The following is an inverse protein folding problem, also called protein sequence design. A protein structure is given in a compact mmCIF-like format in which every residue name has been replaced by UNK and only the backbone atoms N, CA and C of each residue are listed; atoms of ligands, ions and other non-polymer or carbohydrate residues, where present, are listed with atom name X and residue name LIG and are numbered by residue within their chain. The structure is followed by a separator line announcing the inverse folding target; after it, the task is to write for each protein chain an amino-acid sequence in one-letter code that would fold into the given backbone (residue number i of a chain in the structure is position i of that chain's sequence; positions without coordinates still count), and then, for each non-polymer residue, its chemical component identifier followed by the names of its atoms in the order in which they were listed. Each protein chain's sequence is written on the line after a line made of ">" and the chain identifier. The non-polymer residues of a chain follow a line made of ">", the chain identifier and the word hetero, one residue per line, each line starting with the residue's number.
data_IF_722529419351
#
_entry.id   IF_722529419351
#
_cell.length_a   1.000
_cell.length_b   1.000
_cell.length_c   1.000
_cell.angle_alpha   90.00
_cell.angle_beta   90.00
_cell.angle_gamma   90.00
#
_symmetry.space_group_name_H-M   'P 1'
#
loop_
_entity.id
_entity.type
_entity.pdbx_description
1 polymer ?
#
# COMPACT_ATOMS: atom_id res chain seq x y z
N UNK A 1 38.87 -1.99 54.49
CA UNK A 1 37.38 -1.14 53.86
C UNK A 1 37.95 -0.84 52.64
N UNK A 2 37.03 -0.62 51.73
CA UNK A 2 36.48 -0.24 50.37
C UNK A 2 37.47 -0.25 49.34
N UNK A 3 37.28 -0.11 48.15
CA UNK A 3 35.62 -0.26 47.18
C UNK A 3 36.20 -0.71 45.78
N UNK A 4 34.44 -1.62 45.78
CA UNK A 4 34.99 -2.23 44.23
C UNK A 4 34.36 -1.09 43.25
N UNK A 5 35.11 -0.54 42.26
CA UNK A 5 34.35 -0.05 40.94
C UNK A 5 33.96 -1.06 39.82
N UNK A 6 33.06 -1.08 40.00
CA UNK A 6 32.27 -1.53 39.09
C UNK A 6 32.55 -0.83 37.76
N UNK A 7 33.39 -1.06 36.53
CA UNK A 7 33.35 0.29 35.30
C UNK A 7 31.95 -0.77 34.05
N UNK A 8 30.75 0.16 34.27
CA UNK A 8 29.48 -0.49 33.89
C UNK A 8 30.30 -0.77 32.56
N UNK A 9 30.17 -1.52 31.86
CA UNK A 9 29.51 -1.96 29.82
C UNK A 9 28.21 -0.85 29.75
N UNK A 10 28.98 -0.50 28.89
CA UNK A 10 28.02 0.81 27.88
C UNK A 10 27.47 -0.09 26.73
N UNK A 11 26.34 -0.43 27.00
CA UNK A 11 25.67 -1.18 26.29
C UNK A 11 25.31 -0.01 25.27
N UNK A 12 25.89 0.11 23.81
CA UNK A 12 25.03 1.25 23.18
C UNK A 12 24.23 -0.29 21.90
N UNK A 13 22.80 0.22 22.85
CA UNK A 13 21.59 -0.37 21.77
C UNK A 13 21.36 1.01 20.92
N UNK A 14 22.03 0.38 19.54
CA UNK A 14 22.04 0.74 18.46
C UNK A 14 20.48 0.55 18.23
N UNK A 15 19.55 1.70 18.59
CA UNK A 15 18.20 1.56 17.62
C UNK A 15 18.13 1.20 16.40
N UNK A 16 17.22 0.53 15.97
CA UNK A 16 17.05 -0.05 14.77
C UNK A 16 15.77 1.16 14.60
N UNK A 17 16.35 2.24 13.94
CA UNK A 17 15.45 3.12 13.73
C UNK A 17 14.74 2.41 12.51
N UNK A 18 14.26 1.42 12.54
CA UNK A 18 12.98 1.01 11.46
C UNK A 18 12.38 3.00 11.21
N UNK A 19 12.72 3.16 9.83
CA UNK A 19 11.94 4.26 9.26
C UNK A 19 10.28 4.14 9.51
N UNK A 20 9.49 4.01 10.01
CA UNK A 20 8.35 4.02 10.20
C UNK A 20 7.95 5.59 9.71
N UNK A 21 7.85 5.84 8.55
CA UNK A 21 7.67 7.16 7.58
C UNK A 21 5.85 7.16 8.41
N UNK A 22 6.06 7.90 8.60
CA UNK A 22 4.45 8.37 9.06
C UNK A 22 3.80 8.65 8.30
N UNK A 23 3.19 8.08 7.26
CA UNK A 23 2.57 7.77 6.25
C UNK A 23 1.71 8.86 6.14
N UNK A 24 1.32 9.82 5.96
CA UNK A 24 0.03 10.23 6.18
C UNK A 24 -0.94 9.72 6.01
N UNK A 25 -2.58 9.42 6.84
CA UNK A 25 -3.63 9.00 6.66
C UNK A 25 -4.05 8.95 5.21
N UNK A 26 -4.59 8.08 4.57
CA UNK A 26 -4.87 7.78 3.35
C UNK A 26 -6.30 9.15 3.41
N UNK A 27 -6.52 9.60 2.09
CA UNK A 27 -7.98 10.28 1.71
C UNK A 27 -9.21 9.16 1.97
N UNK A 28 -10.26 9.45 2.97
CA UNK A 28 -11.02 8.54 2.78
C UNK A 28 -11.72 7.56 1.92
N UNK A 29 -11.62 6.34 2.14
CA UNK A 29 -12.14 5.21 1.39
C UNK A 29 -10.90 5.17 0.19
N UNK A 30 -9.54 5.29 0.65
CA UNK A 30 -8.11 4.64 0.34
C UNK A 30 -7.51 3.90 1.21
N UNK A 31 -7.49 3.01 0.39
CA UNK A 31 -6.62 1.90 1.31
C UNK A 31 -5.04 1.50 1.37
N UNK A 32 -4.82 2.53 -0.06
CA UNK A 32 -3.34 2.24 -0.66
C UNK A 32 -3.03 3.23 -1.97
N UNK A 33 -1.57 3.69 -1.96
CA UNK A 33 -1.43 4.24 -3.35
C UNK A 33 0.14 3.74 -3.98
N UNK A 34 0.01 3.53 -4.88
CA UNK A 34 1.03 2.84 -5.48
C UNK A 34 1.74 3.60 -6.85
N UNK A 35 2.90 4.17 -6.47
CA UNK A 35 3.53 5.38 -7.67
C UNK A 35 4.06 4.13 -8.51
N UNK A 36 3.68 4.67 -10.09
CA UNK A 36 3.89 3.93 -10.78
C UNK A 36 5.24 4.82 -11.63
N UNK A 37 5.09 5.94 -11.67
CA UNK A 37 6.16 7.07 -12.39
C UNK A 37 5.81 8.25 -12.10
N UNK A 38 6.38 9.32 -12.26
CA UNK A 38 6.74 10.61 -11.78
C UNK A 38 4.79 11.28 -12.61
N UNK A 39 4.43 10.92 -13.27
CA UNK A 39 3.24 11.49 -13.58
C UNK A 39 2.00 10.19 -13.09
N UNK A 40 2.18 9.10 -12.33
CA UNK A 40 0.48 7.84 -12.50
C UNK A 40 1.01 7.11 -10.96
N UNK A 41 0.10 7.44 -10.62
CA UNK A 41 -0.29 6.65 -9.64
C UNK A 41 -1.81 6.03 -9.96
N UNK A 42 -1.34 4.30 -8.94
CA UNK A 42 -2.74 3.46 -8.42
C UNK A 42 -3.38 3.82 -7.39
N UNK A 43 -4.24 4.58 -7.35
CA UNK A 43 -5.29 4.18 -5.48
C UNK A 43 -5.88 3.36 -5.98
N UNK A 44 -5.65 2.61 -4.82
CA UNK A 44 -6.77 1.54 -4.38
C UNK A 44 -7.87 1.82 -3.42
N UNK A 45 -8.97 1.95 -3.81
CA UNK A 45 -10.31 2.01 -3.05
C UNK A 45 -10.56 1.05 -2.51
N UNK A 46 -11.37 1.39 -0.71
CA UNK A 46 -12.48 0.75 -0.29
C UNK A 46 -13.84 0.22 -0.79
N UNK A 47 -13.84 0.12 -2.08
CA UNK A 47 -15.34 0.23 -2.87
C UNK A 47 -15.48 -0.40 -3.60
N UNK A 48 -16.34 -1.40 -3.92
CA UNK A 48 -16.83 -1.93 -4.78
C UNK A 48 -16.24 -1.69 -6.39
N UNK A 49 -15.89 -2.14 -7.40
CA UNK A 49 -15.63 -1.66 -8.50
C UNK A 49 -17.32 -2.18 -9.52
N UNK A 50 -17.13 -1.17 -10.16
CA UNK A 50 -18.58 -1.22 -11.35
C UNK A 50 -17.48 -2.37 -12.55
N UNK A 51 -16.64 -2.55 -12.86
CA UNK A 51 -16.17 -3.64 -13.65
C UNK A 51 -16.83 -5.11 -13.90
N UNK A 52 -17.46 -4.98 -14.41
CA UNK A 52 -17.88 -6.84 -15.05
C UNK A 52 -16.61 -7.47 -15.07
N UNK A 53 -17.16 -8.58 -16.12
CA UNK A 53 -16.28 -9.92 -16.20
C UNK A 53 -15.04 -10.13 -14.92
N UNK A 54 -13.87 -10.81 -15.06
CA UNK A 54 -13.23 -10.47 -14.25
C UNK A 54 -13.15 -10.20 -12.66
N UNK A 55 -13.84 -8.93 -13.04
CA UNK A 55 -13.63 -8.25 -11.84
C UNK A 55 -15.05 -7.75 -10.88
N UNK A 56 -15.65 -8.89 -11.19
CA UNK A 56 -17.04 -8.99 -10.59
C UNK A 56 -17.14 -9.28 -9.21
N UNK A 57 -16.94 -8.93 -7.66
CA UNK A 57 -17.40 -8.82 -6.85
C UNK A 57 -15.52 -8.45 -6.21
N UNK A 58 -14.96 -7.66 -7.16
CA UNK A 58 -13.43 -6.95 -6.24
C UNK A 58 -13.79 -5.71 -6.21
N UNK A 59 -12.93 -4.59 -5.70
CA UNK A 59 -12.51 -3.20 -5.67
C UNK A 59 -11.99 -2.56 -6.52
N UNK A 60 -12.51 -1.02 -6.48
CA UNK A 60 -11.97 -0.35 -7.55
C UNK A 60 -10.41 0.20 -7.67
N UNK A 61 -9.91 -0.04 -8.38
CA UNK A 61 -8.37 0.62 -8.77
C UNK A 61 -8.52 2.19 -9.03
N UNK A 62 -8.52 3.79 -9.33
CA UNK A 62 -7.90 4.11 -10.13
C UNK A 62 -6.70 4.95 -10.23
N UNK A 63 -6.75 5.59 -11.46
CA UNK A 63 -5.61 6.01 -11.89
C UNK A 63 -5.45 7.14 -12.02
N UNK A 64 -4.39 7.82 -11.64
CA UNK A 64 -4.72 9.34 -11.10
C UNK A 64 -3.13 10.23 -11.58
N UNK A 65 -3.75 11.06 -11.72
CA UNK A 65 -1.93 11.66 -11.43
C UNK A 65 -2.08 12.03 -10.04
N UNK A 66 -0.39 12.17 -9.83
CA UNK A 66 0.08 12.49 -8.24
C UNK A 66 -0.72 13.41 -8.00
N UNK A 67 -1.14 14.06 -6.75
CA UNK A 67 -1.79 15.20 -6.31
C UNK A 67 -3.14 15.12 -5.93
N UNK A 68 -4.37 15.82 -5.40
CA UNK A 68 -5.37 15.97 -4.78
C UNK A 68 -6.00 14.79 -5.93
N UNK A 69 -6.70 13.59 -5.34
CA UNK A 69 -7.58 12.93 -5.71
C UNK A 69 -8.95 13.51 -6.26
N UNK A 70 -8.89 13.36 -7.71
CA UNK A 70 -10.15 14.00 -8.29
C UNK A 70 -9.80 13.89 -10.24
N UNK A 71 -8.87 13.51 -10.63
CA UNK A 71 -9.11 13.23 -12.19
C UNK A 71 -8.45 12.43 -13.03
N UNK A 72 -8.44 11.29 -11.98
CA UNK A 72 -8.16 9.36 -12.87
C UNK A 72 -9.41 9.11 -13.18
N UNK A 73 -8.73 8.20 -14.27
CA UNK A 73 -9.58 7.03 -14.67
C UNK A 73 -9.98 5.93 -13.51
N UNK A 74 -11.05 5.64 -13.44
CA UNK A 74 -11.55 4.95 -12.12
C UNK A 74 -12.53 4.07 -13.28
N UNK A 75 -12.12 2.51 -12.38
CA UNK A 75 -12.86 1.28 -13.15
C UNK A 75 -12.41 0.41 -14.43
N UNK A 76 -11.12 1.05 -14.85
CA UNK A 76 -10.47 0.20 -15.64
C UNK A 76 -10.07 -1.35 -14.92
N UNK A 77 -9.21 -0.96 -13.96
CA UNK A 77 -8.45 -2.10 -13.02
C UNK A 77 -9.60 -2.31 -11.86
N UNK A 78 -9.24 -3.14 -11.23
CA UNK A 78 -9.80 -3.70 -9.66
C UNK A 78 -8.89 -4.59 -8.97
N UNK A 79 -9.33 -4.23 -8.14
CA UNK A 79 -7.86 -5.25 -7.12
C UNK A 79 -8.77 -6.14 -5.97
N UNK A 80 -8.00 -7.05 -5.35
CA UNK A 80 -8.07 -7.81 -4.42
C UNK A 80 -7.33 -8.22 -3.25
N UNK A 81 -7.46 -8.46 -2.05
CA UNK A 81 -6.76 -9.15 -0.98
C UNK A 81 -7.18 -10.67 -0.88
N UNK A 82 -6.33 -11.33 -1.64
CA UNK A 82 -6.50 -13.02 -0.93
C UNK A 82 -5.13 -13.41 -0.23
N UNK A 83 -5.10 -14.07 0.94
CA UNK A 83 -4.12 -14.72 1.42
C UNK A 83 -3.05 -13.85 1.78
N UNK A 84 -3.64 -12.69 2.06
CA UNK A 84 -2.14 -11.56 2.18
C UNK A 84 -1.45 -11.29 0.85
N UNK A 85 -1.82 -11.31 -0.34
CA UNK A 85 -1.49 -11.02 -1.64
C UNK A 85 -2.21 -9.80 -2.23
N UNK A 86 -2.07 -8.83 -2.78
CA UNK A 86 -2.54 -8.30 -3.62
C UNK A 86 -2.64 -8.68 -5.01
N UNK A 87 -3.84 -8.72 -5.32
CA UNK A 87 -4.43 -9.13 -6.36
C UNK A 87 -5.16 -8.19 -7.57
N UNK A 88 -4.29 -7.97 -9.02
CA UNK A 88 -5.15 -7.03 -9.68
C UNK A 88 -5.38 -7.36 -10.86
N UNK A 89 -6.90 -6.97 -11.80
CA UNK A 89 -6.94 -7.78 -12.68
C UNK A 89 -8.11 -6.59 -14.04
N UNK A 90 -7.85 -6.71 -14.61
CA UNK A 90 -8.70 -5.95 -15.69
C UNK A 90 -10.28 -6.83 -16.30
N UNK A 91 -11.00 -5.92 -16.85
CA UNK A 91 -12.42 -6.78 -17.01
C UNK A 91 -12.37 -7.89 -17.78
N UNK A 92 -11.21 -7.63 -18.35
CA UNK A 92 -10.74 -9.46 -19.88
C UNK A 92 -9.95 -9.80 -19.42
N UNK A 93 -9.01 -9.60 -18.26
CA UNK A 93 -8.02 -10.72 -18.09
C UNK A 93 -8.56 -11.53 -16.70
N UNK A 94 -8.32 -12.88 -16.72
CA UNK A 94 -8.91 -14.02 -15.94
C UNK A 94 -7.29 -14.22 -15.08
N UNK A 95 -6.48 -13.95 -15.81
CA UNK A 95 -5.04 -14.01 -14.60
C UNK A 95 -4.53 -12.68 -14.08
N UNK A 96 -4.34 -12.45 -12.85
CA UNK A 96 -4.36 -11.39 -12.30
C UNK A 96 -3.50 -11.36 -12.07
N UNK A 97 -2.24 -10.02 -11.72
CA UNK A 97 -1.24 -9.61 -11.01
C UNK A 97 -1.01 -9.79 -10.24
N UNK A 98 -0.06 -10.58 -9.37
CA UNK A 98 -0.31 -10.73 -7.98
C UNK A 98 1.62 -10.10 -7.47
N UNK A 99 1.17 -9.30 -6.16
CA UNK A 99 1.86 -8.71 -5.31
C UNK A 99 2.03 -8.80 -3.90
N UNK A 100 2.66 -8.14 -3.22
CA UNK A 100 3.01 -7.86 -1.48
C UNK A 100 1.63 -7.09 -1.02
N UNK A 101 0.71 -6.98 -0.29
CA UNK A 101 -0.11 -5.87 -0.01
C UNK A 101 0.61 -5.13 1.07
N UNK A 102 2.27 -5.05 1.50
CA UNK A 102 3.09 -4.27 1.77
C UNK A 102 3.42 -2.86 0.94
N UNK A 103 2.67 -3.17 -0.39
CA UNK A 103 3.04 -1.87 -1.09
C UNK A 103 2.14 -1.19 -1.22
N UNK A 104 0.99 -1.21 -0.86
CA UNK A 104 0.10 -0.22 -0.89
C UNK A 104 -0.39 0.23 0.71
N UNK A 105 -0.08 -0.99 2.03
CA UNK A 105 -0.03 -0.76 3.33
C UNK A 105 0.62 0.60 3.96
#
# INVERSE_FOLDING_TARGET
>A
MGRIFFIGIVMAAAACAASAQTRKPFPPGVVGVMRIDAGTEYVFLDRPTTVGGACKGWKAVSIQAPGPAGSGLTNLMCWKESNGQLLTATEAKVTPQVASMDLIR
#
